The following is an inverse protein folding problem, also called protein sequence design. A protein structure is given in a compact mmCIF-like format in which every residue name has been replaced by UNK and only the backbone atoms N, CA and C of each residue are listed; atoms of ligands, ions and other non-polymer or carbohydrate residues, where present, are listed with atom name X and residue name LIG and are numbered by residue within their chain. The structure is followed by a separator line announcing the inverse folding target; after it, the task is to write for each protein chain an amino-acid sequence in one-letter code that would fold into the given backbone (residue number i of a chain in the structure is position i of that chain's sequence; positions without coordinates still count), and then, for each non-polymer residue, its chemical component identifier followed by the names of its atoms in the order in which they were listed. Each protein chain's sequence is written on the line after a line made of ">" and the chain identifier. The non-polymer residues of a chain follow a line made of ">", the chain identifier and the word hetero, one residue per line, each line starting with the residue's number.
data_IF_634692324752
#
_entry.id   IF_634692324752
#
_cell.length_a   1.000
_cell.length_b   1.000
_cell.length_c   1.000
_cell.angle_alpha   90.00
_cell.angle_beta   90.00
_cell.angle_gamma   90.00
#
_symmetry.space_group_name_H-M   'P 1'
#
loop_
_entity.id
_entity.type
_entity.pdbx_description
1 polymer ?
#
# COMPACT_ATOMS: atom_id res chain seq x y z
N UNK A 1 22.73 14.65 -3.06
CA UNK A 1 21.83 12.97 -2.52
C UNK A 1 20.93 13.18 -1.26
N UNK A 2 21.40 14.05 0.01
CA UNK A 2 20.37 13.99 0.77
C UNK A 2 19.49 14.92 0.81
N UNK A 3 19.13 16.00 -0.56
CA UNK A 3 17.99 16.95 -0.38
C UNK A 3 17.12 15.74 -1.48
N UNK A 4 17.04 15.09 -2.03
CA UNK A 4 16.79 13.71 -2.26
C UNK A 4 15.51 12.97 -1.93
N UNK A 5 17.30 12.29 -0.53
CA UNK A 5 15.84 12.14 0.48
C UNK A 5 15.48 12.73 1.35
N UNK A 6 15.60 13.83 1.92
CA UNK A 6 14.61 14.81 2.81
C UNK A 6 13.61 14.87 1.45
N UNK A 7 13.48 15.40 0.45
CA UNK A 7 11.94 15.51 -0.45
C UNK A 7 11.25 14.15 -0.61
N UNK A 8 12.02 12.91 -1.29
CA UNK A 8 11.21 11.52 -0.57
C UNK A 8 10.59 11.24 0.73
N UNK A 9 11.23 11.57 2.14
CA UNK A 9 10.87 11.38 3.26
C UNK A 9 9.66 12.31 3.65
N UNK A 10 9.73 13.67 2.69
CA UNK A 10 8.27 14.79 3.27
C UNK A 10 7.36 13.94 2.77
N UNK A 11 7.56 12.88 1.10
CA UNK A 11 6.39 12.48 0.71
C UNK A 11 5.65 11.04 1.20
N UNK A 12 7.19 10.38 2.15
CA UNK A 12 6.35 9.30 3.01
C UNK A 12 6.10 9.68 4.53
N UNK A 13 5.30 10.97 4.55
CA UNK A 13 4.57 11.31 5.75
C UNK A 13 3.67 10.03 6.31
N UNK A 14 3.04 10.14 7.30
CA UNK A 14 2.35 9.42 8.17
C UNK A 14 0.93 9.04 7.55
N UNK A 15 0.71 10.29 7.16
CA UNK A 15 -0.04 10.61 6.88
C UNK A 15 -0.72 9.90 5.14
N UNK A 16 0.61 9.76 4.09
CA UNK A 16 0.75 9.07 3.61
C UNK A 16 0.35 7.73 3.64
N UNK A 17 1.12 7.14 3.98
CA UNK A 17 1.24 5.93 5.10
C UNK A 17 -0.32 5.22 4.86
N UNK A 18 -0.86 6.06 5.92
CA UNK A 18 -2.00 5.65 6.81
C UNK A 18 -2.96 5.82 4.96
N UNK A 19 -2.93 6.81 4.05
CA UNK A 19 -3.95 7.16 3.19
C UNK A 19 -3.91 5.66 2.00
N UNK A 20 -2.49 5.07 2.03
CA UNK A 20 -2.00 4.21 0.92
C UNK A 20 -2.78 3.12 1.89
N UNK A 21 -2.69 2.63 3.30
CA UNK A 21 -3.54 1.48 3.90
C UNK A 21 -4.63 1.43 3.51
N UNK A 22 -5.47 2.53 3.87
CA UNK A 22 -6.81 2.69 3.64
C UNK A 22 -7.09 2.12 2.13
N UNK A 23 -6.49 2.74 1.17
CA UNK A 23 -6.78 2.32 -0.41
C UNK A 23 -6.59 0.81 -0.10
N UNK A 24 -5.64 0.20 0.18
CA UNK A 24 -5.30 -1.44 0.01
C UNK A 24 -6.30 -1.99 0.74
N UNK A 25 -6.46 -1.48 2.14
CA UNK A 25 -7.80 -2.55 2.52
C UNK A 25 -8.94 -2.28 1.86
N UNK A 26 -9.21 -1.18 0.93
CA UNK A 26 -10.72 -0.84 -0.33
C UNK A 26 -10.25 -1.81 -1.50
N UNK A 27 -8.78 -2.45 -2.10
CA UNK A 27 -8.55 -2.87 -2.74
C UNK A 27 -9.05 -4.47 -2.57
N UNK A 28 -8.20 -4.94 -1.19
CA UNK A 28 -8.70 -6.40 -0.73
C UNK A 28 -10.34 -6.53 -0.80
N UNK A 29 -11.19 -5.19 0.46
CA UNK A 29 -11.92 -5.74 0.68
C UNK A 29 -13.79 -5.33 -0.70
N UNK A 30 -13.27 -4.05 -1.12
CA UNK A 30 -14.41 -3.96 -2.36
C UNK A 30 -14.09 -4.69 -3.37
N UNK A 31 -12.89 -4.53 -3.99
CA UNK A 31 -13.11 -5.11 -5.54
C UNK A 31 -12.39 -6.42 -5.44
N UNK A 32 -11.64 -7.25 -4.11
CA UNK A 32 -11.44 -8.28 -4.10
C UNK A 32 -12.25 -9.24 -3.83
N UNK A 33 -14.11 -8.66 -2.55
CA UNK A 33 -14.87 -9.06 -2.88
C UNK A 33 -16.20 -9.02 -3.80
N UNK A 34 -16.14 -8.00 -4.73
CA UNK A 34 -16.92 -7.43 -6.19
C UNK A 34 -16.75 -8.70 -6.75
N UNK A 35 -15.31 -9.01 -7.02
CA UNK A 35 -14.65 -10.05 -8.04
C UNK A 35 -14.78 -11.27 -7.89
N UNK A 36 -14.94 -11.37 -6.44
CA UNK A 36 -15.32 -12.97 -6.00
C UNK A 36 -16.63 -13.07 -6.26
N UNK A 37 -17.97 -12.37 -6.25
CA UNK A 37 -19.36 -12.35 -6.41
C UNK A 37 -19.60 -12.44 -8.03
N UNK A 38 -18.65 -12.18 -8.56
CA UNK A 38 -18.81 -12.65 -9.82
C UNK A 38 -18.03 -13.72 -10.54
N UNK A 39 -18.09 -14.53 -9.35
CA UNK A 39 -17.11 -15.90 -9.64
C UNK A 39 -15.80 -15.79 -10.83
N UNK A 40 -14.97 -14.64 -10.35
CA UNK A 40 -13.68 -13.79 -11.10
C UNK A 40 -12.73 -14.28 -10.08
N UNK A 41 -12.15 -15.53 -9.74
CA UNK A 41 -11.45 -15.88 -8.73
C UNK A 41 -9.79 -15.51 -9.07
N UNK A 42 -9.65 -15.15 -10.03
CA UNK A 42 -7.74 -15.12 -10.49
C UNK A 42 -8.01 -13.82 -10.18
N UNK A 43 -9.15 -13.06 -10.14
CA UNK A 43 -8.77 -11.44 -10.64
C UNK A 43 -8.87 -10.98 -8.99
N UNK A 44 -9.94 -11.82 -8.23
CA UNK A 44 -10.31 -11.58 -6.99
C UNK A 44 -8.64 -11.67 -6.27
N UNK A 45 -8.09 -12.59 -6.45
CA UNK A 45 -7.01 -13.29 -5.95
C UNK A 45 -5.50 -11.97 -6.04
N UNK A 46 -5.66 -11.72 -7.27
CA UNK A 46 -4.27 -10.91 -7.58
C UNK A 46 -4.87 -9.03 -6.69
N UNK A 47 -6.28 -9.14 -7.02
CA UNK A 47 -6.85 -7.86 -6.43
C UNK A 47 -6.48 -8.24 -4.90
N UNK A 48 -6.43 -9.24 -4.21
CA UNK A 48 -6.18 -8.68 -2.58
C UNK A 48 -5.26 -9.42 -2.49
N UNK A 49 -3.77 -9.71 -3.62
CA UNK A 49 -2.22 -9.52 -3.43
C UNK A 49 -2.14 -8.22 -3.70
N UNK A 50 -2.44 -7.83 -4.44
CA UNK A 50 -1.68 -6.12 -4.46
C UNK A 50 -1.76 -5.59 -3.45
N UNK A 51 -3.47 -5.86 -2.74
CA UNK A 51 -3.58 -4.57 -1.78
C UNK A 51 -2.86 -5.38 -0.25
N UNK A 52 -2.52 -6.64 -0.20
CA UNK A 52 -1.16 -6.99 1.06
C UNK A 52 -0.14 -6.11 0.63
N UNK A 53 0.37 -6.33 -1.07
CA UNK A 53 2.01 -5.40 -1.42
C UNK A 53 1.78 -4.10 -1.05
N UNK A 54 0.58 -3.46 -1.15
CA UNK A 54 0.63 -1.95 -1.06
C UNK A 54 1.25 -1.86 0.54
N UNK A 55 0.04 -2.89 1.44
CA UNK A 55 0.31 -2.40 2.80
C UNK A 55 1.99 -2.91 3.32
N UNK A 56 2.47 -3.73 2.84
CA UNK A 56 3.69 -4.58 3.56
C UNK A 56 4.99 -3.40 2.61
N UNK A 57 4.66 -2.87 1.70
CA UNK A 57 5.70 -2.34 0.61
C UNK A 57 5.70 -0.49 1.25
N UNK A 58 4.35 -0.20 1.63
CA UNK A 58 4.45 1.35 2.29
C UNK A 58 4.82 1.06 3.97
N UNK A 59 4.47 0.50 4.71
CA UNK A 59 5.31 0.01 5.68
C UNK A 59 6.24 -0.28 6.11
N UNK A 60 6.88 -1.28 5.28
CA UNK A 60 8.71 -1.54 4.95
C UNK A 60 9.42 -0.21 4.38
N UNK A 61 8.81 0.88 3.37
CA UNK A 61 9.11 1.72 3.21
C UNK A 61 9.22 2.44 3.96
N UNK A 62 8.21 3.09 4.54
CA UNK A 62 8.25 3.76 6.29
C UNK A 62 9.29 3.95 7.11
N UNK A 63 9.59 2.46 7.39
CA UNK A 63 10.12 1.90 8.27
C UNK A 63 11.62 2.10 7.94
N UNK A 64 12.13 1.92 6.60
CA UNK A 64 13.00 2.04 6.19
C UNK A 64 13.62 3.87 6.39
N UNK A 65 12.86 4.78 5.88
CA UNK A 65 12.97 6.21 5.91
C UNK A 65 13.04 6.95 7.46
N UNK A 66 12.28 5.78 8.55
CA UNK A 66 12.45 6.26 10.10
C UNK A 66 13.63 5.71 10.75
N UNK A 67 14.33 4.70 10.26
CA UNK A 67 15.67 4.63 10.75
C UNK A 67 16.96 5.43 9.80
N UNK A 68 16.46 5.31 9.19
CA UNK A 68 17.85 6.54 8.27
C UNK A 68 17.48 8.00 8.28
N UNK A 69 18.79 8.38 9.32
CA UNK A 69 18.28 9.68 9.82
C UNK A 69 18.70 10.47 9.31
#
# INVERSE_FOLDING_TARGET
>A
MQEIIEKLKSIWDGWFVFFVIIISIFIIYADGFRLRRRKQKKEAMMATILGWVYIIGVLGVYVIFFFIK
#
